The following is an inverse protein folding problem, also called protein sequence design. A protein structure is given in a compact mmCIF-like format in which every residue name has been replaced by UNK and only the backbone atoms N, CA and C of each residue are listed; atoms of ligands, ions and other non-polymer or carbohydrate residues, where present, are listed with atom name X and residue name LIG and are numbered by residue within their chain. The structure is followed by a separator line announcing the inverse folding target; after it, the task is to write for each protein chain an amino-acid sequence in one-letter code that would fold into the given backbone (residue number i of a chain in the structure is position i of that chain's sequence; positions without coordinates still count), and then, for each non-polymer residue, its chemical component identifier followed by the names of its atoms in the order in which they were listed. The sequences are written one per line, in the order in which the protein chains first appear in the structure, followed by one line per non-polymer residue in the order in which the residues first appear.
data_IF_769603573295
#
_entry.id   IF_769603573295
#
_cell.length_a   1.000
_cell.length_b   1.000
_cell.length_c   1.000
_cell.angle_alpha   90.00
_cell.angle_beta   90.00
_cell.angle_gamma   90.00
#
_symmetry.space_group_name_H-M   'P 1'
#
loop_
_entity.id
_entity.type
_entity.pdbx_description
1 polymer ?
#
# COMPACT_ATOMS: atom_id res chain seq x y z
N UNK A 1 -24.48 33.66 -3.52
CA UNK A 1 -23.77 32.95 -4.26
C UNK A 1 -23.11 32.65 -5.36
N UNK A 2 -24.17 31.52 -5.36
CA UNK A 2 -24.30 30.81 -6.82
C UNK A 2 -24.34 31.33 -8.02
N UNK A 3 -25.45 32.43 -8.61
CA UNK A 3 -25.98 33.20 -9.12
C UNK A 3 -24.71 34.32 -9.36
N UNK A 4 -24.18 34.58 -8.73
CA UNK A 4 -23.12 35.42 -8.65
C UNK A 4 -21.29 35.09 -9.47
N UNK A 5 -21.61 33.54 -9.02
CA UNK A 5 -20.77 32.90 -9.36
C UNK A 5 -20.56 33.00 -10.91
N UNK A 6 -21.82 32.07 -11.33
CA UNK A 6 -22.08 31.85 -12.76
C UNK A 6 -22.39 33.00 -13.59
N UNK A 7 -23.00 34.21 -13.45
CA UNK A 7 -22.61 35.52 -13.66
C UNK A 7 -21.14 35.86 -14.22
N UNK A 8 -20.33 35.86 -12.80
CA UNK A 8 -18.75 36.05 -12.87
C UNK A 8 -18.04 35.38 -13.76
N UNK A 9 -18.31 34.10 -14.10
CA UNK A 9 -17.81 32.99 -15.17
C UNK A 9 -18.42 33.45 -16.77
N UNK A 10 -19.07 34.17 -16.52
CA UNK A 10 -20.45 34.09 -17.82
C UNK A 10 -19.50 35.38 -18.64
N UNK A 11 -19.25 36.35 -17.63
CA UNK A 11 -19.00 37.76 -17.53
C UNK A 11 -17.40 37.89 -18.01
N UNK A 12 -16.70 36.82 -17.60
CA UNK A 12 -15.20 37.03 -17.73
C UNK A 12 -14.80 35.90 -18.91
N UNK A 13 -15.36 34.80 -18.96
CA UNK A 13 -14.95 33.59 -20.10
C UNK A 13 -16.17 33.09 -20.88
N UNK A 14 -17.47 34.12 -21.29
CA UNK A 14 -18.22 33.41 -21.90
C UNK A 14 -18.75 31.83 -21.45
N UNK A 15 -18.17 31.12 -20.79
CA UNK A 15 -18.54 30.02 -20.13
C UNK A 15 -19.84 29.92 -19.61
N UNK A 16 -20.53 28.95 -20.06
CA UNK A 16 -22.01 28.78 -19.56
C UNK A 16 -22.05 27.78 -18.27
N UNK A 17 -22.10 28.22 -17.15
CA UNK A 17 -21.62 27.22 -15.97
C UNK A 17 -22.42 27.28 -15.14
N UNK A 18 -22.33 26.16 -14.16
CA UNK A 18 -23.59 25.86 -13.31
C UNK A 18 -22.98 25.74 -12.14
N UNK A 19 -23.35 26.65 -10.90
CA UNK A 19 -22.45 26.19 -9.73
C UNK A 19 -23.61 25.34 -8.54
N UNK A 20 -22.96 24.52 -8.38
CA UNK A 20 -23.25 23.32 -7.06
C UNK A 20 -23.30 23.31 -5.88
N UNK A 21 -23.79 23.56 -4.81
CA UNK A 21 -23.62 23.44 -3.97
C UNK A 21 -23.32 22.16 -3.06
N UNK A 22 -22.18 21.66 -3.11
CA UNK A 22 -21.64 20.36 -3.21
C UNK A 22 -22.30 19.67 -1.42
N UNK A 23 -21.68 20.22 -0.34
CA UNK A 23 -21.85 20.44 1.11
C UNK A 23 -21.95 21.78 1.61
N UNK A 24 -22.70 21.37 2.61
CA UNK A 24 -22.81 22.55 3.88
C UNK A 24 -22.22 22.47 4.75
N UNK A 25 -21.18 22.38 5.32
CA UNK A 25 -20.46 22.02 6.62
C UNK A 25 -20.91 23.47 7.80
N UNK A 26 -21.83 22.23 8.83
CA UNK A 26 -22.47 23.27 10.10
C UNK A 26 -21.47 22.84 11.11
N UNK A 27 -21.59 24.51 12.00
CA UNK A 27 -20.46 24.09 13.04
C UNK A 27 -20.30 22.87 13.92
N UNK A 28 -21.79 22.24 14.34
CA UNK A 28 -21.76 20.63 14.62
C UNK A 28 -21.10 19.81 14.37
N UNK A 29 -20.89 19.91 12.96
CA UNK A 29 -20.10 18.60 11.95
C UNK A 29 -19.14 19.11 12.08
N UNK A 30 -18.61 20.31 11.79
CA UNK A 30 -16.89 20.19 12.30
C UNK A 30 -16.54 20.29 13.70
N UNK A 31 -17.23 20.04 14.90
CA UNK A 31 -17.30 19.96 16.04
C UNK A 31 -17.78 18.77 16.50
N UNK A 32 -17.27 17.48 15.47
CA UNK A 32 -17.26 15.99 15.37
C UNK A 32 -17.30 15.47 16.90
N UNK A 33 -18.29 15.03 17.87
CA UNK A 33 -17.63 13.98 19.32
C UNK A 33 -16.74 12.75 18.98
N UNK A 34 -16.18 12.80 19.94
CA UNK A 34 -15.15 11.41 19.83
C UNK A 34 -16.00 10.58 19.80
N UNK A 35 -15.66 9.19 18.83
CA UNK A 35 -16.84 8.05 19.33
C UNK A 35 -15.69 6.57 19.67
N UNK A 36 -16.53 5.75 19.73
CA UNK A 36 -15.29 4.67 20.33
C UNK A 36 -14.67 4.14 19.93
N UNK A 37 -14.36 4.16 18.64
CA UNK A 37 -12.87 4.44 17.83
C UNK A 37 -12.19 4.82 18.04
N UNK A 38 -12.59 6.45 17.95
CA UNK A 38 -11.31 7.40 18.44
C UNK A 38 -10.69 7.04 19.54
N UNK A 39 -11.72 6.73 20.60
CA UNK A 39 -11.18 6.20 22.02
C UNK A 39 -10.04 5.27 22.03
N UNK A 40 -10.72 3.93 21.12
CA UNK A 40 -9.80 2.73 20.81
C UNK A 40 -8.40 3.25 20.61
N UNK A 41 -8.46 4.08 19.31
CA UNK A 41 -7.02 4.13 18.63
C UNK A 41 -6.11 5.20 19.43
N UNK A 42 -6.77 6.01 20.20
CA UNK A 42 -5.62 6.71 21.21
C UNK A 42 -5.77 5.99 22.52
N UNK A 43 -5.99 4.96 23.07
CA UNK A 43 -5.62 3.93 23.99
C UNK A 43 -4.18 3.10 23.14
N UNK A 44 -4.73 2.60 22.03
CA UNK A 44 -3.94 1.93 21.21
C UNK A 44 -2.45 2.53 21.30
N UNK A 45 -2.89 3.83 20.63
CA UNK A 45 -1.52 5.04 20.68
C UNK A 45 -0.64 4.78 21.42
N UNK A 46 -1.63 5.61 22.90
CA UNK A 46 -1.00 6.15 24.27
C UNK A 46 -0.05 4.40 24.34
N UNK A 47 -0.68 3.06 24.27
CA UNK A 47 0.12 2.12 24.80
C UNK A 47 1.33 1.88 24.15
N UNK A 48 1.23 1.95 23.25
CA UNK A 48 2.32 1.81 22.32
C UNK A 48 3.52 2.51 22.21
N UNK A 49 3.04 4.07 22.62
CA UNK A 49 3.88 4.74 22.54
C UNK A 49 4.65 4.96 24.35
N UNK A 50 3.63 4.54 25.15
CA UNK A 50 4.49 3.97 26.50
C UNK A 50 5.70 2.94 26.57
N UNK A 51 5.12 1.64 25.60
CA UNK A 51 5.95 1.17 25.99
C UNK A 51 7.08 1.33 25.27
N UNK A 52 6.88 2.22 24.14
CA UNK A 52 8.22 2.71 23.08
C UNK A 52 9.08 3.68 24.30
N UNK A 53 8.92 4.36 25.00
CA UNK A 53 8.98 5.83 25.88
C UNK A 53 9.86 4.62 27.47
N UNK A 54 9.20 3.80 27.59
CA UNK A 54 9.61 2.62 29.33
C UNK A 54 10.80 1.86 28.63
N UNK A 55 10.47 1.54 27.42
CA UNK A 55 11.79 0.40 27.23
C UNK A 55 13.00 0.91 27.08
N UNK A 56 12.77 2.42 26.08
CA UNK A 56 14.07 3.06 25.93
C UNK A 56 14.72 3.74 26.96
N UNK A 57 14.26 4.32 28.19
CA UNK A 57 14.59 4.85 29.24
C UNK A 57 15.65 3.32 29.78
N UNK A 58 14.73 2.02 30.12
CA UNK A 58 14.96 1.54 30.67
C UNK A 58 16.44 0.56 29.81
N UNK A 59 16.24 0.93 28.71
CA UNK A 59 18.02 0.73 27.85
C UNK A 59 18.88 1.41 27.84
N UNK A 60 18.40 2.56 28.05
CA UNK A 60 19.39 3.87 28.15
C UNK A 60 19.80 3.66 29.65
N UNK A 61 19.20 3.98 30.58
CA UNK A 61 19.90 3.92 31.58
C UNK A 61 20.44 2.84 32.51
N UNK A 62 20.49 1.55 31.62
CA UNK A 62 21.18 0.20 32.05
C UNK A 62 20.50 -0.19 33.06
N UNK A 63 19.14 -0.18 33.64
CA UNK A 63 18.38 -1.01 34.33
C UNK A 63 18.86 -2.17 34.57
N UNK A 64 19.13 -2.98 35.26
CA UNK A 64 19.18 -4.27 35.70
C UNK A 64 18.27 -5.46 34.78
N UNK A 65 17.13 -5.22 34.11
CA UNK A 65 16.10 -6.00 33.26
C UNK A 65 16.72 -5.59 32.01
N UNK A 66 17.89 -6.08 31.57
CA UNK A 66 18.27 -5.10 29.81
C UNK A 66 17.59 -6.62 29.02
N UNK A 67 17.24 -7.69 29.84
CA UNK A 67 17.69 -8.64 28.22
C UNK A 67 15.96 -9.32 28.20
N UNK A 68 14.76 -8.32 28.92
CA UNK A 68 13.72 -8.75 28.18
C UNK A 68 13.39 -8.73 26.57
N UNK A 69 12.94 -9.85 25.89
CA UNK A 69 12.45 -9.62 25.02
C UNK A 69 11.57 -8.10 24.33
N UNK A 70 10.73 -7.73 25.22
CA UNK A 70 10.14 -6.17 24.87
C UNK A 70 10.74 -4.87 25.32
N UNK A 71 11.78 -5.07 26.36
CA UNK A 71 12.60 -4.33 26.11
C UNK A 71 13.53 -3.69 24.63
N UNK A 72 14.16 -5.17 24.77
CA UNK A 72 14.82 -5.37 23.21
C UNK A 72 13.77 -4.69 21.92
N UNK A 73 12.86 -5.48 22.02
CA UNK A 73 11.72 -4.83 20.75
C UNK A 73 11.68 -3.52 20.43
N UNK A 74 11.09 -3.02 21.77
CA UNK A 74 10.59 -1.89 21.77
C UNK A 74 11.48 -0.31 22.20
N UNK A 75 12.38 -0.28 22.28
CA UNK A 75 13.75 0.15 22.33
C UNK A 75 14.17 1.39 21.68
N UNK A 76 14.00 2.25 21.28
CA UNK A 76 14.19 3.11 20.48
C UNK A 76 15.70 3.02 19.82
N UNK A 77 16.50 3.46 20.81
CA UNK A 77 17.53 3.42 20.91
C UNK A 77 18.33 2.11 20.62
N UNK A 78 18.41 0.91 20.92
CA UNK A 78 18.80 -0.06 20.06
C UNK A 78 18.33 -0.11 18.72
N UNK A 79 17.04 0.00 18.36
CA UNK A 79 16.62 -0.01 17.15
C UNK A 79 17.26 0.50 16.01
N UNK A 80 17.59 1.81 16.50
CA UNK A 80 18.36 2.93 15.61
C UNK A 80 19.12 2.46 15.35
N UNK A 81 20.23 2.14 16.55
CA UNK A 81 21.54 1.54 16.15
C UNK A 81 21.51 0.12 15.51
N UNK A 82 20.60 -0.62 15.34
CA UNK A 82 20.46 -1.83 14.57
C UNK A 82 20.29 -1.64 13.47
N UNK A 83 19.44 -0.67 12.81
CA UNK A 83 19.07 -0.07 11.76
C UNK A 83 19.84 0.57 10.72
N UNK A 84 21.35 1.45 11.68
CA UNK A 84 22.12 1.95 11.01
C UNK A 84 23.39 0.54 10.70
N UNK A 85 23.07 -0.84 11.29
CA UNK A 85 24.24 -1.98 11.24
C UNK A 85 24.35 -2.19 9.80
N UNK A 86 25.13 -2.64 9.08
CA UNK A 86 25.49 -3.22 8.04
C UNK A 86 25.36 -4.81 8.46
N UNK A 87 26.03 -4.70 9.64
CA UNK A 87 26.86 -6.05 10.10
C UNK A 87 25.29 -7.28 10.71
N UNK A 88 24.07 -6.88 10.57
CA UNK A 88 23.34 -7.73 11.31
C UNK A 88 22.50 -8.48 9.89
N UNK A 89 22.82 -8.85 9.07
CA UNK A 89 22.08 -9.35 8.31
C UNK A 89 23.07 -10.23 7.51
N UNK A 90 21.32 -12.12 7.54
CA UNK A 90 22.48 -13.65 7.33
C UNK A 90 22.62 -13.52 5.45
N UNK A 91 22.44 -12.69 4.76
CA UNK A 91 22.66 -12.53 3.41
C UNK A 91 23.26 -11.64 3.10
N UNK A 92 24.69 -11.66 2.91
CA UNK A 92 25.20 -9.97 2.25
C UNK A 92 25.51 -10.25 0.41
N UNK A 93 25.28 -10.89 -0.13
CA UNK A 93 24.78 -11.57 -1.48
C UNK A 93 23.72 -10.82 -2.46
N UNK A 94 22.31 -10.58 -1.56
CA UNK A 94 21.39 -10.23 -2.09
C UNK A 94 21.12 -8.49 -1.47
N UNK A 95 22.17 -7.92 -0.96
CA UNK A 95 21.92 -6.88 -0.37
C UNK A 95 21.58 -5.45 -1.70
N UNK A 96 22.14 -5.68 -2.97
CA UNK A 96 21.57 -4.74 -3.47
C UNK A 96 20.21 -5.12 -4.16
N UNK A 97 19.54 -6.57 -4.18
CA UNK A 97 18.37 -6.58 -4.15
C UNK A 97 17.53 -5.44 -3.13
N UNK A 98 18.08 -5.65 -1.73
CA UNK A 98 17.28 -4.59 -0.60
C UNK A 98 17.46 -2.79 -0.99
N UNK A 99 18.59 -2.78 -1.46
CA UNK A 99 19.16 -1.49 -2.47
C UNK A 99 18.10 -0.85 -2.93
N UNK A 100 17.70 -1.82 -3.98
CA UNK A 100 16.66 -1.58 -5.09
C UNK A 100 15.29 -1.69 -4.67
N UNK A 101 14.97 -2.35 -3.80
CA UNK A 101 13.63 -2.26 -3.21
C UNK A 101 13.43 -0.78 -2.57
N UNK A 102 14.54 -0.57 -1.69
CA UNK A 102 14.32 1.54 -1.43
C UNK A 102 13.90 1.93 -2.09
N UNK A 103 15.17 2.18 -2.98
CA UNK A 103 14.89 2.96 -4.31
C UNK A 103 13.64 3.13 -4.92
N UNK A 104 12.89 1.65 -5.58
CA UNK A 104 11.91 1.43 -6.47
C UNK A 104 10.42 2.20 -5.35
N UNK A 105 10.20 1.11 -3.95
CA UNK A 105 9.27 1.70 -3.12
C UNK A 105 9.41 3.48 -2.81
N UNK A 106 10.92 3.72 -2.35
CA UNK A 106 10.73 5.34 -2.15
C UNK A 106 9.94 6.58 -4.03
N UNK A 107 10.33 5.84 -4.97
CA UNK A 107 9.86 6.18 -6.36
C UNK A 107 8.29 5.92 -6.40
N UNK A 108 7.59 4.74 -5.79
CA UNK A 108 6.51 4.13 -5.19
C UNK A 108 5.69 5.16 -4.94
N UNK A 109 6.31 5.58 -3.72
CA UNK A 109 5.84 6.67 -2.47
C UNK A 109 5.43 7.75 -2.96
N UNK A 110 6.72 8.40 -3.92
CA UNK A 110 6.27 10.26 -4.42
C UNK A 110 5.06 9.93 -5.70
N UNK A 111 5.18 8.89 -6.16
CA UNK A 111 4.47 8.90 -7.44
C UNK A 111 2.73 8.74 -6.63
N UNK A 112 2.72 8.36 -5.74
CA UNK A 112 1.67 7.57 -5.17
C UNK A 112 0.90 8.78 -4.40
N UNK A 113 2.17 9.41 -3.55
CA UNK A 113 1.79 10.81 -2.75
C UNK A 113 1.77 11.95 -3.85
N UNK A 114 1.12 11.90 -4.98
CA UNK A 114 1.41 12.76 -6.09
C UNK A 114 -0.12 13.06 -6.64
N UNK A 115 -0.49 11.33 -6.94
CA UNK A 115 -1.55 11.11 -7.63
C UNK A 115 -3.27 11.90 -7.02
N UNK A 116 -3.12 12.00 -5.54
CA UNK A 116 -4.51 13.06 -5.43
C UNK A 116 -4.33 14.34 -5.37
N UNK A 117 -3.44 15.05 -6.13
CA UNK A 117 -3.20 16.31 -6.59
C UNK A 117 -4.19 16.63 -7.44
N UNK A 118 -4.61 15.97 -8.29
CA UNK A 118 -5.06 15.69 -9.69
C UNK A 118 -6.84 15.59 -9.32
N UNK A 119 -7.19 15.51 -8.05
CA UNK A 119 -8.36 16.07 -7.05
C UNK A 119 -8.22 17.17 -6.57
N UNK A 120 -7.33 18.05 -6.30
CA UNK A 120 -7.14 19.21 -5.94
C UNK A 120 -8.02 20.57 -6.93
N UNK A 121 -8.46 21.25 -6.17
CA UNK A 121 -8.86 22.43 -7.18
C UNK A 121 -7.34 23.07 -7.47
N UNK A 122 -6.88 23.42 -9.25
CA UNK A 122 -6.28 24.31 -9.60
C UNK A 122 -6.32 25.66 -10.11
N UNK A 123 -5.52 26.60 -9.56
CA UNK A 123 -5.60 27.98 -9.99
C UNK A 123 -5.42 28.41 -11.91
N UNK A 124 -5.19 27.03 -12.23
CA UNK A 124 -4.53 27.00 -13.23
C UNK A 124 -4.99 25.53 -14.30
N UNK A 125 -5.68 25.14 -14.47
CA UNK A 125 -6.18 23.98 -15.07
C UNK A 125 -5.57 23.19 -16.22
N UNK A 126 -5.21 24.68 -17.16
CA UNK A 126 -4.44 24.64 -18.27
C UNK A 126 -3.47 24.16 -18.73
N UNK A 127 -2.54 24.68 -17.10
CA UNK A 127 -1.18 24.33 -17.07
C UNK A 127 -0.90 22.50 -16.84
N UNK A 128 -2.01 22.05 -15.79
CA UNK A 128 -1.81 20.60 -15.61
C UNK A 128 -2.24 19.69 -17.17
N UNK A 129 -3.66 20.60 -17.76
CA UNK A 129 -3.74 19.71 -19.10
C UNK A 129 -2.87 19.77 -20.55
N UNK A 130 -1.99 21.29 -20.47
CA UNK A 130 -0.93 20.65 -21.39
C UNK A 130 0.21 20.36 -21.19
N UNK A 131 0.08 19.23 -19.98
CA UNK A 131 1.15 18.64 -18.93
C UNK A 131 0.73 16.93 -19.49
N UNK A 132 -0.51 16.40 -20.01
CA UNK A 132 -0.68 15.33 -21.12
C UNK A 132 -0.36 15.14 -22.12
N UNK A 133 -0.13 16.45 -22.97
CA UNK A 133 0.07 16.58 -24.08
C UNK A 133 1.64 16.52 -23.91
N UNK A 134 2.11 16.28 -23.44
CA UNK A 134 3.96 16.43 -23.36
C UNK A 134 4.45 14.99 -23.47
N UNK A 135 5.30 15.07 -24.19
CA UNK A 135 5.88 13.51 -24.50
C UNK A 135 6.31 12.84 -23.29
N UNK A 136 6.55 13.09 -22.33
CA UNK A 136 7.17 12.40 -21.03
C UNK A 136 5.97 11.83 -20.52
N UNK A 137 5.02 12.73 -20.14
CA UNK A 137 3.84 12.39 -19.03
C UNK A 137 3.09 10.61 -19.77
N UNK A 138 3.00 10.44 -20.66
CA UNK A 138 2.51 8.93 -21.01
C UNK A 138 3.72 7.87 -20.30
N UNK A 139 5.40 8.63 -20.67
CA UNK A 139 6.57 7.36 -20.32
C UNK A 139 5.91 7.71 -18.62
N UNK A 140 6.36 8.61 -18.11
CA UNK A 140 6.14 8.44 -16.28
C UNK A 140 4.42 7.51 -16.18
N UNK A 141 3.65 7.45 -16.69
CA UNK A 141 2.58 6.54 -16.81
C UNK A 141 2.58 5.25 -16.85
N UNK A 142 3.23 5.06 -17.70
CA UNK A 142 4.18 3.42 -18.25
C UNK A 142 4.60 2.94 -16.70
N UNK A 143 5.65 3.96 -16.28
CA UNK A 143 6.78 3.88 -15.57
C UNK A 143 6.10 3.35 -14.41
N UNK A 144 5.41 4.22 -13.81
CA UNK A 144 4.82 4.10 -12.58
C UNK A 144 4.19 2.46 -12.61
N UNK A 145 3.47 2.08 -13.50
CA UNK A 145 2.93 0.45 -13.50
C UNK A 145 4.16 -0.31 -13.46
N UNK A 146 5.03 -0.45 -14.48
CA UNK A 146 6.29 -0.66 -14.68
C UNK A 146 7.15 -1.25 -13.17
N UNK A 147 7.09 0.02 -12.83
CA UNK A 147 7.90 0.17 -11.24
C UNK A 147 7.43 -1.21 -10.16
N UNK A 148 6.04 -0.76 -10.27
CA UNK A 148 5.28 -1.85 -9.18
C UNK A 148 5.40 -2.97 -9.49
N UNK A 149 5.30 -3.49 -11.04
CA UNK A 149 5.69 -4.75 -11.52
C UNK A 149 7.03 -4.96 -10.94
N UNK A 150 8.48 -4.46 -11.12
CA UNK A 150 9.14 -4.69 -10.58
C UNK A 150 9.43 -5.08 -9.24
N UNK A 151 8.86 -4.23 -8.49
CA UNK A 151 8.45 -4.61 -6.95
C UNK A 151 8.25 -6.06 -6.91
N UNK A 152 7.37 -6.67 -7.53
CA UNK A 152 6.77 -7.85 -7.16
C UNK A 152 7.50 -8.85 -7.76
N UNK A 153 7.98 -8.65 -9.01
CA UNK A 153 9.07 -9.54 -9.92
C UNK A 153 10.45 -9.62 -8.79
N UNK A 154 10.90 -8.71 -7.58
CA UNK A 154 12.11 -8.64 -7.04
C UNK A 154 11.43 -9.30 -5.47
N UNK A 155 9.88 -9.31 -5.47
CA UNK A 155 9.48 -10.22 -4.33
C UNK A 155 9.86 -11.47 -4.39
N UNK A 156 9.29 -12.16 -5.84
CA UNK A 156 9.44 -13.48 -6.32
C UNK A 156 10.37 -13.77 -6.18
N UNK A 157 11.64 -12.97 -6.51
CA UNK A 157 13.00 -13.92 -6.78
C UNK A 157 13.48 -14.06 -5.71
N UNK A 158 13.46 -13.09 -4.22
CA UNK A 158 13.57 -13.47 -2.88
C UNK A 158 13.15 -14.52 -2.36
N UNK A 159 11.93 -15.06 -2.79
CA UNK A 159 10.96 -15.98 -2.42
C UNK A 159 11.68 -17.36 -2.95
N UNK A 160 11.69 -17.07 -4.13
CA UNK A 160 12.33 -18.69 -4.81
C UNK A 160 13.81 -18.62 -4.03
N UNK A 161 14.79 -17.84 -4.05
CA UNK A 161 16.04 -18.55 -2.97
C UNK A 161 15.85 -18.24 -2.08
N UNK A 162 14.47 -18.14 -1.05
CA UNK A 162 14.53 -18.03 0.29
C UNK A 162 13.84 -19.65 0.14
N UNK A 163 13.26 -19.79 -1.20
CA UNK A 163 12.22 -21.11 -0.51
C UNK A 163 14.11 -22.31 -1.49
N UNK A 164 14.24 -22.14 -2.41
CA UNK A 164 16.23 -23.15 -2.87
C UNK A 164 16.90 -23.09 -1.67
N UNK A 165 17.33 -21.91 -0.71
CA UNK A 165 17.92 -22.58 0.30
C UNK A 165 17.72 -23.49 1.38
N UNK A 166 15.87 -23.14 1.94
CA UNK A 166 15.42 -24.15 2.66
C UNK A 166 15.49 -25.44 2.21
N UNK A 167 15.06 -25.46 0.78
CA UNK A 167 15.10 -27.20 0.35
C UNK A 167 16.54 -28.04 0.47
N UNK A 168 17.25 -27.40 0.15
CA UNK A 168 18.96 -27.80 0.51
C UNK A 168 19.06 -28.33 1.42
N UNK A 169 18.60 -27.45 2.63
CA UNK A 169 18.87 -27.62 4.10
C UNK A 169 17.78 -29.35 4.33
N UNK A 170 16.73 -28.82 3.81
CA UNK A 170 15.36 -29.64 4.30
C UNK A 170 14.92 -30.54 3.23
N UNK A 171 15.74 -31.25 2.40
CA UNK A 171 15.08 -31.92 1.06
C UNK A 171 13.87 -32.51 1.53
N UNK A 172 13.18 -32.87 2.28
CA UNK A 172 12.43 -34.07 2.21
C UNK A 172 10.79 -32.97 2.52
N UNK A 173 9.99 -33.17 1.82
CA UNK A 173 9.06 -32.29 1.55
C UNK A 173 8.14 -32.20 2.69
N UNK A 174 7.16 -30.64 2.94
CA UNK A 174 7.39 -30.46 4.28
C UNK A 174 5.98 -29.24 4.17
N UNK A 175 4.71 -29.98 4.82
CA UNK A 175 3.39 -28.78 4.35
C UNK A 175 3.73 -27.83 5.29
N UNK A 176 3.78 -28.04 6.47
CA UNK A 176 4.44 -27.06 7.59
C UNK A 176 5.02 -26.17 6.95
N UNK A 177 5.82 -26.34 6.29
CA UNK A 177 6.53 -24.68 5.63
C UNK A 177 6.09 -23.98 4.86
N UNK A 178 4.82 -24.12 4.16
CA UNK A 178 3.49 -23.37 3.99
C UNK A 178 2.81 -22.47 4.46
N UNK A 179 2.35 -23.04 5.81
CA UNK A 179 1.90 -22.47 7.40
C UNK A 179 2.88 -21.66 7.72
N UNK A 180 4.29 -22.46 8.07
CA UNK A 180 4.78 -21.17 9.06
C UNK A 180 5.29 -20.03 8.09
N UNK A 181 5.61 -20.22 6.51
CA UNK A 181 5.78 -19.40 5.83
C UNK A 181 5.04 -17.33 6.08
N UNK A 182 3.21 -18.71 5.65
CA UNK A 182 1.98 -17.55 6.25
C UNK A 182 1.52 -16.43 7.27
N UNK A 183 2.31 -17.59 8.29
CA UNK A 183 1.97 -17.08 9.68
C UNK A 183 3.27 -16.29 10.10
N UNK A 184 4.40 -16.32 9.74
CA UNK A 184 5.47 -15.45 9.64
C UNK A 184 5.45 -14.35 9.15
N UNK A 185 4.74 -14.29 7.77
CA UNK A 185 4.13 -13.07 6.64
C UNK A 185 3.37 -12.20 7.77
N UNK A 186 2.32 -12.68 8.26
CA UNK A 186 1.07 -12.15 8.81
C UNK A 186 1.42 -11.51 10.03
N UNK A 187 2.13 -12.04 10.80
CA UNK A 187 2.61 -11.29 11.94
C UNK A 187 3.76 -10.43 12.02
N UNK A 188 4.29 -10.14 11.02
CA UNK A 188 4.89 -9.08 10.21
C UNK A 188 4.25 -7.92 9.65
N UNK A 189 3.05 -8.22 8.68
CA UNK A 189 2.84 -7.39 8.40
C UNK A 189 1.69 -6.69 8.97
N UNK A 190 0.13 -8.06 9.50
CA UNK A 190 -0.92 -7.48 9.81
C UNK A 190 -0.65 -6.31 11.07
N UNK A 191 0.00 -6.45 12.01
CA UNK A 191 0.11 -5.48 13.40
C UNK A 191 0.19 -4.20 13.10
N UNK A 192 0.91 -3.63 11.93
CA UNK A 192 0.85 -2.29 11.37
C UNK A 192 -0.05 -1.89 10.53
N UNK A 193 -0.45 -3.09 9.34
CA UNK A 193 -1.43 -2.49 8.98
C UNK A 193 -2.93 -2.53 9.32
N UNK A 194 -3.10 -3.34 10.28
CA UNK A 194 -4.29 -2.81 11.22
C UNK A 194 -4.15 -1.75 12.29
N UNK A 195 -3.02 -1.00 12.46
CA UNK A 195 -2.73 0.38 13.27
C UNK A 195 -3.09 1.03 12.00
N UNK A 196 -2.50 1.24 11.24
CA UNK A 196 -3.30 2.05 9.92
C UNK A 196 -4.70 2.24 9.65
N UNK A 197 -5.10 1.12 9.16
CA UNK A 197 -6.61 0.96 8.76
C UNK A 197 -7.06 1.77 10.45
N UNK A 198 -6.97 1.34 11.63
CA UNK A 198 -7.89 1.79 12.73
C UNK A 198 -7.59 3.28 12.94
N UNK A 199 -6.17 3.47 12.60
CA UNK A 199 -6.51 5.33 12.15
C UNK A 199 -7.48 5.40 11.13
N UNK A 200 -7.33 5.56 9.99
CA UNK A 200 -8.36 5.66 8.91
C UNK A 200 -9.68 5.35 9.15
N UNK A 201 -9.99 4.71 10.17
CA UNK A 201 -11.20 4.34 10.56
C UNK A 201 -11.67 5.41 11.73
N UNK A 202 -10.18 6.13 12.49
CA UNK A 202 -10.65 7.08 13.38
C UNK A 202 -10.06 8.34 12.85
N UNK A 203 -9.25 9.38 13.77
CA UNK A 203 -9.16 10.18 13.66
C UNK A 203 -8.65 10.49 12.18
N UNK A 204 -8.62 10.02 11.25
CA UNK A 204 -8.63 10.33 9.87
C UNK A 204 -9.72 11.25 9.38
N UNK A 205 -10.59 10.62 9.70
CA UNK A 205 -12.10 11.03 9.86
C UNK A 205 -12.10 12.64 10.12
N UNK A 206 -11.76 13.31 11.15
CA UNK A 206 -11.97 14.25 11.67
C UNK A 206 -10.34 15.15 11.15
N UNK A 207 -9.42 14.72 10.72
CA UNK A 207 -8.05 14.98 10.10
C UNK A 207 -8.37 15.54 8.64
N UNK A 208 -9.28 14.75 7.61
CA UNK A 208 -9.51 15.40 6.51
C UNK A 208 -10.39 16.11 6.10
N UNK A 209 -11.07 16.96 7.21
CA UNK A 209 -11.88 18.21 7.38
C UNK A 209 -11.61 19.00 6.39
N UNK A 210 -11.86 19.65 5.24
CA UNK A 210 -11.19 20.57 5.09
C UNK A 210 -11.91 20.96 3.70
N UNK A 211 -11.36 21.63 2.52
CA UNK A 211 -12.29 22.00 1.30
C UNK A 211 -12.25 21.04 0.09
N UNK A 212 -11.60 19.82 0.75
CA UNK A 212 -11.67 18.84 -0.27
C UNK A 212 -12.02 17.69 0.34
N UNK A 213 -12.65 17.47 1.57
CA UNK A 213 -13.00 16.38 2.16
C UNK A 213 -14.23 15.64 1.46
N UNK A 214 -15.45 16.27 0.53
CA UNK A 214 -15.84 15.58 -0.30
C UNK A 214 -15.72 14.85 -1.57
N UNK A 215 -14.60 14.98 -1.73
CA UNK A 215 -14.02 14.61 -2.80
C UNK A 215 -13.32 13.14 -2.68
N UNK A 216 -12.84 13.07 -1.30
CA UNK A 216 -12.24 11.49 -0.74
C UNK A 216 -13.83 11.19 0.20
N UNK A 217 -14.37 10.68 -0.08
CA UNK A 217 -15.21 9.71 0.56
C UNK A 217 -14.12 8.06 1.04
N UNK A 218 -14.50 8.70 2.35
CA UNK A 218 -13.83 7.34 3.51
C UNK A 218 -14.64 6.14 3.72
N UNK A 219 -14.65 4.90 3.03
CA UNK A 219 -15.48 3.73 3.49
C UNK A 219 -15.11 2.98 4.63
N UNK A 220 -14.02 3.22 5.25
CA UNK A 220 -12.98 2.72 5.62
C UNK A 220 -13.91 2.15 7.29
N UNK A 221 -15.00 2.55 7.66
CA UNK A 221 -15.73 1.93 8.99
C UNK A 221 -16.11 0.65 8.47
N UNK A 222 -17.30 0.76 7.46
CA UNK A 222 -17.54 -0.55 6.86
C UNK A 222 -16.90 -1.27 5.94
N UNK A 223 -15.96 -1.52 5.23
CA UNK A 223 -14.87 -1.77 4.63
C UNK A 223 -13.61 -2.33 4.94
N UNK A 224 -12.97 -2.57 6.23
CA UNK A 224 -11.84 -1.89 7.25
C UNK A 224 -11.00 -4.01 6.94
N UNK A 225 -12.48 -4.29 6.90
CA UNK A 225 -12.06 -6.13 7.21
C UNK A 225 -11.61 -6.47 5.64
N UNK A 226 -11.57 -5.86 4.37
CA UNK A 226 -11.47 -6.59 3.14
C UNK A 226 -10.35 -6.28 3.29
N UNK A 227 -9.23 -5.32 3.65
CA UNK A 227 -8.21 -4.94 3.72
C UNK A 227 -7.42 -5.72 4.75
N UNK A 228 -7.94 -6.07 5.90
CA UNK A 228 -7.37 -7.02 6.77
C UNK A 228 -7.07 -8.37 6.18
N UNK A 229 -8.35 -8.95 5.40
CA UNK A 229 -8.41 -10.19 4.89
C UNK A 229 -7.60 -9.85 3.05
N UNK A 230 -7.22 -8.86 2.88
CA UNK A 230 -5.69 -8.83 1.99
C UNK A 230 -7.20 -9.34 0.71
N UNK A 231 -8.44 -9.35 0.71
CA UNK A 231 -9.41 -8.97 -0.55
C UNK A 231 -9.97 -8.05 -1.34
N UNK A 232 -9.25 -6.68 -0.61
CA UNK A 232 -9.72 -5.35 -1.20
C UNK A 232 -9.54 -5.24 -2.36
N UNK A 233 -8.96 -6.27 -3.31
CA UNK A 233 -8.51 -5.78 -4.38
C UNK A 233 -9.76 -6.59 -5.41
N UNK A 234 -10.56 -7.39 -4.64
CA UNK A 234 -11.72 -8.29 -5.42
C UNK A 234 -12.75 -7.74 -4.48
N UNK A 235 -13.31 -7.32 -3.61
CA UNK A 235 -14.48 -7.23 -2.65
C UNK A 235 -14.74 -5.42 -2.90
N UNK A 236 -15.79 -5.36 -2.99
CA UNK A 236 -16.34 -3.58 -2.14
C UNK A 236 -15.00 -2.20 -3.83
N UNK A 237 -14.62 -2.95 -4.50
CA UNK A 237 -13.07 -2.10 -5.02
C UNK A 237 -14.04 -0.78 -5.44
N UNK A 238 -15.21 -0.41 -5.47
CA UNK A 238 -15.62 0.83 -5.97
C UNK A 238 -15.96 1.59 -3.81
N UNK A 239 -15.93 1.26 -3.21
CA UNK A 239 -16.10 1.90 -1.79
C UNK A 239 -15.02 1.47 -1.12
N UNK A 240 -13.23 1.28 -1.21
CA UNK A 240 -12.62 0.88 -0.20
C UNK A 240 -12.07 1.16 0.54
N UNK A 241 -11.34 0.61 2.00
CA UNK A 241 -11.53 1.20 3.08
C UNK A 241 -10.29 2.05 2.62
N UNK A 242 -9.38 1.69 1.96
CA UNK A 242 -7.95 2.25 1.83
C UNK A 242 -7.38 1.85 0.62
N UNK A 243 -7.37 3.07 -0.38
CA UNK A 243 -6.98 2.61 -2.32
C UNK A 243 -5.45 2.72 -2.39
N UNK A 244 -4.69 3.11 -1.31
CA UNK A 244 -3.30 2.58 -1.74
C UNK A 244 -2.62 2.01 -1.45
N UNK A 245 -3.59 0.59 -0.71
CA UNK A 245 -3.17 -0.31 0.21
C UNK A 245 -3.30 -1.71 -1.10
N UNK A 246 -3.53 -1.81 -1.96
CA UNK A 246 -4.40 -2.78 -2.74
C UNK A 246 -2.79 -3.09 -3.55
N UNK A 247 -1.81 -2.56 -3.20
CA UNK A 247 -0.63 -3.38 -4.03
C UNK A 247 -0.23 -4.42 -2.72
N UNK A 248 -0.46 -3.70 -1.28
CA UNK A 248 0.09 -5.07 -0.40
C UNK A 248 -0.95 -6.27 0.01
N UNK A 249 -2.41 -6.18 -1.09
CA UNK A 249 -3.59 -7.42 -1.11
C UNK A 249 -2.89 -8.21 -2.46
N UNK A 250 -2.22 -7.36 -3.20
CA UNK A 250 -1.89 -7.92 -4.66
C UNK A 250 -0.44 -8.85 -4.18
N UNK A 251 0.32 -8.10 -3.07
CA UNK A 251 1.77 -8.63 -2.90
C UNK A 251 1.54 -10.19 -1.64
N UNK A 252 0.19 -10.04 -0.86
CA UNK A 252 -0.24 -11.15 -0.04
C UNK A 252 -0.74 -12.58 -1.26
N UNK A 253 -1.11 -12.11 -1.59
CA UNK A 253 -2.06 -12.70 -3.28
C UNK A 253 -0.54 -13.67 -3.94
N UNK A 254 0.34 -12.61 -4.25
CA UNK A 254 1.34 -13.39 -4.83
C UNK A 254 2.11 -14.24 -4.30
N UNK A 255 2.54 -14.05 -3.25
CA UNK A 255 3.17 -14.81 -2.04
C UNK A 255 2.22 -16.11 -1.80
N UNK A 256 0.85 -15.88 -1.90
CA UNK A 256 0.65 -17.19 -1.61
C UNK A 256 0.98 -17.91 -2.66
N UNK A 257 0.11 -18.01 -3.95
CA UNK A 257 0.47 -18.22 -5.10
C UNK A 257 1.85 -19.02 -5.61
N UNK A 258 3.03 -17.89 -5.13
CA UNK A 258 4.34 -17.97 -5.81
C UNK A 258 4.53 -19.31 -4.63
N UNK A 259 4.12 -19.12 -3.31
CA UNK A 259 4.72 -20.10 -2.60
C UNK A 259 4.13 -21.39 -2.89
N UNK A 260 2.80 -21.68 -3.09
CA UNK A 260 2.54 -22.90 -3.83
C UNK A 260 2.15 -23.63 -4.80
N UNK A 261 2.94 -22.62 -6.02
CA UNK A 261 3.99 -23.35 -6.89
C UNK A 261 4.91 -23.86 -6.50
N UNK A 262 6.18 -22.94 -5.05
CA UNK A 262 7.48 -23.63 -5.17
C UNK A 262 6.81 -24.56 -4.64
N UNK A 263 5.50 -24.94 -3.61
CA UNK A 263 5.49 -26.01 -3.14
C UNK A 263 5.01 -27.72 -3.79
N UNK A 264 4.12 -27.12 -4.90
CA UNK A 264 4.11 -28.07 -5.84
C UNK A 264 4.95 -28.61 -7.19
N UNK A 265 6.42 -27.43 -7.36
CA UNK A 265 7.32 -28.29 -7.80
C UNK A 265 8.75 -28.81 -6.74
N UNK A 266 8.46 -29.04 -5.74
CA UNK A 266 9.26 -29.39 -4.60
C UNK A 266 8.76 -31.18 -4.34
N UNK A 267 6.86 -30.86 -4.48
CA UNK A 267 6.45 -32.30 -5.11
C UNK A 267 6.60 -33.21 -5.85
N UNK A 268 6.89 -32.17 -6.83
CA UNK A 268 6.58 -32.88 -8.15
C UNK A 268 7.34 -31.76 -9.22
N UNK A 269 8.79 -32.25 -9.12
CA UNK A 269 9.99 -31.27 -10.05
C UNK A 269 10.13 -31.42 -11.26
N UNK A 270 9.26 -32.54 -12.63
CA UNK A 270 9.19 -32.88 -13.52
C UNK A 270 7.87 -31.85 -14.23
N UNK A 271 7.25 -31.54 -13.42
CA UNK A 271 6.28 -30.25 -13.72
C UNK A 271 6.77 -28.96 -14.05
N UNK A 272 7.74 -27.88 -14.00
CA UNK A 272 8.63 -27.07 -14.00
C UNK A 272 8.48 -26.64 -15.59
N UNK A 273 8.40 -27.40 -16.21
CA UNK A 273 8.60 -26.47 -17.85
C UNK A 273 6.81 -26.58 -18.11
N UNK A 274 5.88 -27.40 -17.62
CA UNK A 274 4.58 -27.44 -17.68
C UNK A 274 4.09 -25.94 -17.26
N UNK A 275 4.57 -25.59 -15.61
CA UNK A 275 4.04 -24.83 -14.76
C UNK A 275 4.56 -23.62 -15.90
N UNK A 276 5.77 -23.18 -15.93
CA UNK A 276 6.60 -22.08 -17.01
C UNK A 276 5.38 -21.85 -18.12
N UNK A 277 5.13 -23.04 -19.31
CA UNK A 277 4.13 -22.64 -19.92
C UNK A 277 3.19 -21.94 -19.63
N UNK A 278 2.53 -22.92 -18.60
CA UNK A 278 0.98 -22.16 -18.38
C UNK A 278 1.33 -20.89 -17.72
N UNK A 279 2.06 -20.90 -17.02
CA UNK A 279 2.45 -18.96 -16.30
C UNK A 279 2.56 -17.96 -17.54
N UNK A 280 3.14 -18.53 -18.83
CA UNK A 280 3.28 -17.19 -20.08
C UNK A 280 2.46 -17.66 -20.69
N UNK A 281 1.61 -18.70 -21.12
CA UNK A 281 0.40 -18.34 -21.26
C UNK A 281 -1.00 -17.27 -20.87
N UNK A 282 -0.18 -17.75 -19.74
CA UNK A 282 -1.59 -16.57 -18.65
C UNK A 282 -1.42 -15.69 -18.44
N UNK A 283 -0.20 -14.95 -18.75
CA UNK A 283 0.50 -13.78 -18.57
C UNK A 283 0.01 -12.71 -19.94
N UNK A 284 0.18 -13.81 -21.07
CA UNK A 284 -0.06 -12.94 -22.33
C UNK A 284 -1.54 -13.16 -22.55
N UNK A 285 -2.34 -14.25 -22.49
CA UNK A 285 -3.41 -14.62 -22.85
C UNK A 285 -4.53 -13.25 -22.30
N UNK A 286 -4.67 -13.35 -20.54
CA UNK A 286 -5.11 -12.67 -19.66
C UNK A 286 -5.29 -11.31 -19.93
N UNK A 287 -4.54 -10.46 -19.83
CA UNK A 287 -4.04 -9.02 -20.33
C UNK A 287 -4.60 -8.91 -21.75
N UNK A 288 -4.13 -9.63 -22.97
CA UNK A 288 -5.00 -9.59 -23.81
C UNK A 288 -6.46 -9.63 -24.38
N UNK A 289 -6.77 -10.91 -23.47
CA UNK A 289 -8.64 -11.06 -23.60
C UNK A 289 -8.61 -9.74 -22.69
N UNK A 290 -8.54 -9.30 -21.56
CA UNK A 290 -9.28 -8.29 -20.83
C UNK A 290 -9.35 -6.99 -22.04
N UNK A 291 -8.20 -6.83 -22.39
CA UNK A 291 -8.02 -5.35 -23.17
C UNK A 291 -9.25 -5.44 -24.28
N UNK A 292 -9.20 -6.53 -25.18
CA UNK A 292 -9.76 -6.85 -26.16
C UNK A 292 -11.83 -6.86 -25.90
N UNK A 293 -12.14 -7.71 -24.27
CA UNK A 293 -13.51 -7.78 -24.40
C UNK A 293 -13.83 -6.30 -23.62
N UNK A 294 -13.10 -5.64 -23.11
CA UNK A 294 -13.49 -4.09 -22.34
C UNK A 294 -13.12 -3.00 -23.20
N UNK A 295 -12.39 -3.20 -24.72
CA UNK A 295 -12.26 -1.93 -25.19
C UNK A 295 -11.32 -1.12 -24.47
N UNK A 296 -10.18 -1.87 -23.72
CA UNK A 296 -9.16 -0.82 -23.27
C UNK A 296 -8.22 -0.63 -23.81
N UNK A 297 -7.44 0.87 -23.68
CA UNK A 297 -6.27 0.90 -23.92
C UNK A 297 -5.63 0.33 -23.18
N UNK A 298 -4.02 -0.40 -24.25
CA UNK A 298 -3.21 -1.25 -23.91
C UNK A 298 -2.05 -0.66 -22.79
N UNK A 299 -2.12 0.93 -22.15
CA UNK A 299 -1.52 1.53 -21.45
C UNK A 299 -2.76 2.05 -20.04
N UNK A 300 -2.19 2.35 -19.25
CA UNK A 300 -3.27 3.33 -18.19
C UNK A 300 -2.78 4.73 -18.88
N UNK A 301 -3.93 5.32 -19.17
CA UNK A 301 -4.04 6.56 -19.53
C UNK A 301 -4.69 7.75 -18.40
N UNK A 302 -4.08 8.02 -18.11
CA UNK A 302 -4.83 9.03 -17.04
C UNK A 302 -5.47 10.51 -17.85
N UNK A 303 -6.75 9.69 -18.05
CA UNK A 303 -7.66 11.27 -19.20
C UNK A 303 -8.54 11.73 -18.30
N UNK A 304 -8.09 12.93 -18.13
CA UNK A 304 -9.04 14.45 -17.54
C UNK A 304 -10.19 14.16 -18.47
N UNK A 305 -11.50 13.88 -18.25
CA UNK A 305 -12.65 13.97 -19.34
C UNK A 305 -13.57 15.03 -18.08
#
# INVERSE_FOLDING_TARGET
MKRCSESRVWNLYQLNSTAQILNCVSEKKLDRPSDSIDDVFSWVALGILSLVIMSTIFDVKQLTFKDTLIIRSFSLSQNLKKLGSLNARSRQDLLFLDGARVLTMLAILLCHASIPMIRIPLKNPEQFEQQFESWWFPIAMAGNTYTVQLFFVIGGVVLAVNFLDHIKTHPQFQLTYLLDRIVNRLIRIVPVYAFVILFQASWYRSLKDGPIADRYKDHCTENWWTNLLFVNNYINTSEPCSQFTWYLGADFQLFLVGTSIMMVLWKFPHLLNKLITVMVAFALIVPAAFIYIYNLDATVMMIVR
#
